data_IF_911843270788
#
_entry.id   IF_911843270788
#
_cell.length_a   1.000
_cell.length_b   1.000
_cell.length_c   1.000
_cell.angle_alpha   90.00
_cell.angle_beta   90.00
_cell.angle_gamma   90.00
#
_symmetry.space_group_name_H-M   'P 1'
#
loop_
_entity.id
_entity.type
_entity.pdbx_description
1 polymer ?
#
# COMPACT_ATOMS: atom_id res chain seq x y z
N UNK A 1 49.07 36.89 -57.04
CA UNK A 1 48.16 35.87 -57.32
C UNK A 1 46.72 35.52 -56.78
N UNK A 2 45.94 35.36 -57.36
CA UNK A 2 44.23 35.07 -56.74
C UNK A 2 43.98 33.93 -56.65
N UNK A 3 43.07 34.15 -55.97
CA UNK A 3 41.70 33.33 -56.69
C UNK A 3 40.85 33.13 -55.69
N UNK A 4 39.80 33.88 -55.41
CA UNK A 4 38.07 33.38 -55.87
C UNK A 4 37.72 32.23 -54.39
N UNK A 5 36.69 32.38 -53.62
CA UNK A 5 35.39 33.63 -53.95
C UNK A 5 34.40 32.76 -52.81
N UNK A 6 33.31 34.14 -53.30
CA UNK A 6 31.91 33.77 -53.24
C UNK A 6 31.20 33.63 -51.63
N UNK A 7 30.13 34.70 -51.49
CA UNK A 7 29.06 34.79 -50.29
C UNK A 7 27.85 33.64 -50.72
N UNK A 8 26.92 33.83 -49.60
CA UNK A 8 26.29 34.51 -48.85
C UNK A 8 25.81 33.51 -47.52
N UNK A 9 25.08 34.63 -46.54
CA UNK A 9 24.76 34.60 -45.75
C UNK A 9 23.36 33.11 -45.59
N UNK A 10 23.25 32.80 -44.55
CA UNK A 10 21.53 32.85 -43.60
C UNK A 10 21.69 32.26 -42.04
N UNK A 11 21.09 32.65 -40.86
CA UNK A 11 20.39 32.45 -40.10
C UNK A 11 20.68 31.28 -39.42
N UNK A 12 20.55 31.83 -38.01
CA UNK A 12 20.21 30.81 -36.79
C UNK A 12 18.82 31.03 -36.37
N UNK A 13 18.20 30.03 -35.71
CA UNK A 13 18.77 28.71 -34.80
C UNK A 13 17.93 27.50 -35.06
N UNK A 14 18.66 26.72 -34.18
CA UNK A 14 17.10 25.34 -33.98
C UNK A 14 17.82 24.74 -32.44
N UNK A 15 17.38 24.89 -31.14
CA UNK A 15 17.35 23.84 -30.34
C UNK A 15 16.84 22.37 -30.44
N UNK A 16 17.66 20.83 -30.61
CA UNK A 16 17.30 19.71 -30.41
C UNK A 16 18.35 18.84 -30.08
N UNK A 17 17.92 18.09 -29.11
CA UNK A 17 16.92 17.66 -28.37
C UNK A 17 17.11 17.25 -27.27
N UNK A 18 15.88 17.09 -26.17
CA UNK A 18 15.87 16.53 -24.79
C UNK A 18 15.60 15.11 -25.28
N UNK A 19 15.78 14.19 -25.05
CA UNK A 19 15.21 12.93 -24.40
C UNK A 19 15.46 11.85 -23.42
N UNK A 20 15.85 12.39 -22.19
CA UNK A 20 16.61 10.99 -21.09
C UNK A 20 15.56 11.58 -19.54
N UNK A 21 14.66 12.01 -20.06
CA UNK A 21 14.04 12.60 -18.41
C UNK A 21 12.72 11.91 -17.97
N UNK A 22 12.05 11.01 -18.39
CA UNK A 22 10.71 10.51 -17.89
C UNK A 22 10.52 9.36 -17.30
N UNK A 23 11.82 8.24 -17.18
CA UNK A 23 11.79 6.91 -16.69
C UNK A 23 12.38 7.24 -15.14
N UNK A 24 12.42 8.01 -14.38
CA UNK A 24 12.94 8.80 -13.00
C UNK A 24 11.49 8.56 -11.97
N UNK A 25 10.57 9.18 -12.89
CA UNK A 25 9.55 9.73 -11.84
C UNK A 25 8.61 8.06 -11.46
N UNK A 26 7.97 7.27 -12.34
CA UNK A 26 7.69 6.00 -12.16
C UNK A 26 8.51 5.01 -11.33
N UNK A 27 9.62 4.95 -10.80
CA UNK A 27 10.29 4.06 -9.57
C UNK A 27 9.91 4.75 -8.14
N UNK A 28 9.73 6.03 -7.94
CA UNK A 28 9.97 6.66 -6.95
C UNK A 28 8.30 6.21 -6.21
N UNK A 29 7.09 6.03 -7.13
CA UNK A 29 5.78 5.92 -6.83
C UNK A 29 5.47 4.55 -6.54
N UNK A 30 6.49 3.37 -6.54
CA UNK A 30 6.39 2.31 -5.72
C UNK A 30 6.57 1.57 -5.22
N UNK A 31 6.69 2.89 -4.28
CA UNK A 31 7.73 1.93 -2.36
C UNK A 31 6.54 2.33 -1.50
N UNK A 32 5.21 2.90 -1.88
CA UNK A 32 4.21 2.98 -0.63
C UNK A 32 2.83 1.57 -0.93
N UNK A 33 3.03 0.53 -1.78
CA UNK A 33 1.56 -0.04 -2.09
C UNK A 33 1.97 -1.32 -1.54
N UNK A 34 1.25 -2.06 -0.65
CA UNK A 34 1.46 -3.29 -0.15
C UNK A 34 0.75 -4.76 -0.90
N UNK A 35 1.25 -5.80 -1.11
CA UNK A 35 0.36 -6.70 -1.99
C UNK A 35 0.56 -7.85 -0.98
N UNK A 36 -0.80 -8.67 -0.72
CA UNK A 36 -0.71 -9.83 -0.28
C UNK A 36 -1.77 -10.95 -0.97
N UNK A 37 -1.92 -11.81 -1.40
CA UNK A 37 -3.06 -12.35 -2.65
C UNK A 37 -3.33 -11.51 -3.06
N UNK A 38 -4.83 -11.51 -3.17
CA UNK A 38 -6.15 -10.99 -4.03
C UNK A 38 -6.42 -9.71 -3.78
N UNK A 39 -5.18 -8.64 -2.27
CA UNK A 39 -5.37 -7.81 -1.91
C UNK A 39 -4.29 -6.93 -2.46
N UNK A 40 -4.58 -5.70 -2.51
CA UNK A 40 -3.75 -4.64 -2.95
C UNK A 40 -3.65 -3.14 -1.73
N UNK A 41 -3.33 -2.84 -1.09
CA UNK A 41 -3.27 -1.44 -0.05
C UNK A 41 -2.30 -0.61 -0.78
N UNK A 42 -2.86 0.56 -0.94
CA UNK A 42 -2.08 1.87 -1.27
C UNK A 42 -2.05 2.73 -0.08
N UNK A 43 -0.94 2.98 0.44
CA UNK A 43 -0.85 3.91 1.27
C UNK A 43 -0.53 5.75 0.93
N UNK A 44 -0.83 5.82 -0.46
CA UNK A 44 -0.90 7.20 -0.73
C UNK A 44 -2.28 7.37 -1.32
N UNK A 45 -2.76 6.48 -1.71
CA UNK A 45 -4.35 6.45 -1.40
C UNK A 45 -5.20 6.71 -0.46
N UNK A 46 -4.70 5.27 0.17
CA UNK A 46 -5.71 5.11 1.70
C UNK A 46 -6.60 4.23 1.39
N UNK A 47 -6.64 2.92 0.20
CA UNK A 47 -7.23 2.36 0.05
C UNK A 47 -7.07 1.17 0.09
N UNK A 48 -7.84 0.00 0.06
CA UNK A 48 -7.59 -1.66 0.19
C UNK A 48 -8.45 -1.62 -0.90
N UNK A 49 -7.97 -2.59 -1.85
CA UNK A 49 -9.03 -3.83 -3.29
C UNK A 49 -8.51 -4.70 -3.05
N UNK A 50 -9.25 -5.77 -3.37
CA UNK A 50 -9.57 -7.22 -3.83
C UNK A 50 -9.90 -7.62 -4.79
N UNK A 51 -9.15 -8.78 -5.66
CA UNK A 51 -9.86 -8.52 -7.11
C UNK A 51 -9.90 -7.64 -7.65
N UNK A 52 -8.85 -6.04 -8.14
CA UNK A 52 -9.85 -5.26 -8.41
C UNK A 52 -10.52 -4.31 -7.75
N UNK A 53 -11.55 -5.11 -6.82
CA UNK A 53 -13.01 -4.39 -6.49
C UNK A 53 -12.18 -3.80 -5.13
N UNK A 54 -12.61 -2.25 -4.85
CA UNK A 54 -12.52 -1.22 -3.83
C UNK A 54 -13.00 -1.94 -2.57
N UNK A 55 -12.51 -2.10 -1.61
CA UNK A 55 -13.21 -2.47 0.04
C UNK A 55 -12.93 -1.13 1.04
N UNK A 56 -14.52 -0.66 0.99
CA UNK A 56 -14.70 0.06 1.58
C UNK A 56 -13.99 0.50 3.51
N UNK A 57 -12.90 1.26 4.19
CA UNK A 57 -12.43 0.62 5.10
C UNK A 57 -12.90 2.42 6.11
N UNK A 58 -12.66 2.56 7.35
CA UNK A 58 -12.66 3.30 8.01
C UNK A 58 -11.48 3.33 8.36
N UNK A 59 -11.09 4.79 8.74
CA UNK A 59 -9.72 5.13 9.29
C UNK A 59 -9.16 4.38 10.20
N UNK A 60 -10.02 3.96 10.79
CA UNK A 60 -8.93 2.91 11.80
C UNK A 60 -9.02 1.42 11.10
N UNK A 61 -10.05 0.99 10.87
CA UNK A 61 -9.82 -0.41 10.06
C UNK A 61 -8.79 -0.57 9.14
N UNK A 62 -8.29 0.63 8.03
CA UNK A 62 -7.53 0.66 7.43
C UNK A 62 -6.11 0.98 7.42
N UNK A 63 -5.57 1.34 9.24
CA UNK A 63 -4.91 1.64 9.62
C UNK A 63 -4.20 0.40 10.08
N UNK A 64 -5.29 -0.43 10.61
CA UNK A 64 -5.29 -1.69 11.25
C UNK A 64 -4.76 -3.05 10.01
N UNK A 65 -5.76 -2.75 9.10
CA UNK A 65 -5.54 -3.96 7.68
C UNK A 65 -3.88 -3.21 7.52
N UNK A 66 -3.41 -2.43 7.00
CA UNK A 66 -2.35 -1.57 6.75
C UNK A 66 -1.24 -2.32 7.69
N UNK A 67 -1.32 -2.34 8.89
CA UNK A 67 -0.35 -2.95 10.12
C UNK A 67 -0.27 -4.45 10.26
N UNK A 68 -1.14 -5.12 9.43
CA UNK A 68 -1.24 -6.34 9.54
C UNK A 68 -0.65 -6.77 8.63
N UNK A 69 -0.88 -6.56 7.49
CA UNK A 69 -0.54 -6.20 5.71
C UNK A 69 1.60 -6.49 5.83
N UNK A 70 1.80 -5.34 6.65
CA UNK A 70 2.60 -4.80 6.79
C UNK A 70 3.83 -6.04 7.47
N UNK A 71 3.32 -6.37 8.50
CA UNK A 71 3.57 -7.39 9.45
C UNK A 71 3.36 -8.56 8.68
N UNK A 72 2.87 -9.15 7.51
CA UNK A 72 2.33 -10.59 7.23
C UNK A 72 3.19 -11.36 7.53
N UNK A 73 2.20 -12.48 8.37
CA UNK A 73 2.70 -13.64 8.62
C UNK A 73 3.35 -13.67 10.09
N UNK A 74 3.61 -12.85 10.46
CA UNK A 74 3.46 -11.93 12.20
C UNK A 74 2.41 -12.16 12.79
N UNK A 75 2.68 -12.92 13.78
CA UNK A 75 1.37 -12.73 15.50
C UNK A 75 1.60 -11.83 16.19
N UNK A 76 0.75 -10.58 15.58
CA UNK A 76 0.22 -9.29 16.69
C UNK A 76 -0.34 -9.98 17.72
N UNK A 77 0.09 -9.33 19.20
CA UNK A 77 -0.97 -9.82 20.13
C UNK A 77 -1.61 -7.84 20.14
N UNK A 78 -2.71 -8.55 20.72
CA UNK A 78 -3.59 -7.38 20.98
C UNK A 78 -3.65 -5.97 21.69
N UNK A 79 -2.85 -5.86 22.64
CA UNK A 79 -1.93 -4.68 23.02
C UNK A 79 -0.89 -3.87 21.82
N UNK A 80 -0.06 -4.60 21.47
CA UNK A 80 1.02 -4.56 20.39
C UNK A 80 -0.32 -3.63 19.42
N UNK A 81 -1.40 -4.59 18.67
CA UNK A 81 -2.37 -3.87 18.02
C UNK A 81 -3.26 -2.40 17.95
N UNK A 82 -3.22 -3.04 19.93
CA UNK A 82 -4.02 -1.25 20.13
C UNK A 82 -2.99 -0.19 20.08
N UNK A 83 -1.86 -0.47 21.05
CA UNK A 83 -0.50 0.88 20.44
C UNK A 83 -0.43 1.36 19.64
N UNK A 84 0.00 0.44 18.46
CA UNK A 84 -0.10 0.72 17.26
C UNK A 84 -0.95 1.82 16.33
N UNK A 85 -2.29 1.58 16.61
CA UNK A 85 -3.72 2.01 16.03
C UNK A 85 -3.92 3.07 16.55
N UNK A 86 -4.04 2.88 17.82
CA UNK A 86 -4.79 4.31 18.72
C UNK A 86 -3.72 4.60 19.41
N UNK A 87 -2.19 4.19 19.58
CA UNK A 87 -1.54 5.15 20.29
C UNK A 87 -1.20 4.53 21.79
N UNK A 88 0.17 4.40 22.11
CA UNK A 88 0.59 4.01 23.91
C UNK A 88 -0.45 4.97 24.92
N UNK A 89 -1.37 5.84 24.84
CA UNK A 89 -1.78 6.34 26.03
C UNK A 89 -3.36 6.30 25.73
N UNK A 90 -3.90 5.44 24.54
CA UNK A 90 -5.18 5.18 24.49
C UNK A 90 -5.57 4.43 25.82
N UNK A 91 -6.74 5.23 26.31
CA UNK A 91 -7.09 4.87 27.95
C UNK A 91 -9.04 3.98 27.33
N UNK A 92 -8.84 2.83 26.69
CA UNK A 92 -9.41 1.94 26.26
C UNK A 92 -9.35 0.47 26.49
N UNK A 93 -10.71 -0.30 26.55
CA UNK A 93 -10.50 -1.81 26.53
C UNK A 93 -9.92 -2.31 25.13
N UNK A 94 -9.31 -3.76 25.23
CA UNK A 94 -8.85 -4.22 24.31
C UNK A 94 -9.66 -4.56 23.27
N UNK A 95 -11.00 -4.68 23.42
CA UNK A 95 -12.09 -5.73 22.85
C UNK A 95 -12.19 -4.59 21.91
N UNK A 96 -12.06 -3.56 22.10
CA UNK A 96 -11.74 -2.61 20.45
C UNK A 96 -10.94 -3.32 19.33
N UNK A 97 -9.91 -3.90 19.70
CA UNK A 97 -9.11 -4.80 18.75
C UNK A 97 -10.40 -5.70 17.96
N UNK A 98 -10.90 -6.53 18.80
CA UNK A 98 -11.48 -7.71 18.15
C UNK A 98 -12.68 -6.84 17.47
N UNK A 99 -13.84 -5.99 17.54
CA UNK A 99 -14.30 -5.64 17.20
C UNK A 99 -14.31 -4.97 16.10
N UNK A 100 -12.77 -4.59 15.62
CA UNK A 100 -12.34 -3.76 14.50
C UNK A 100 -12.35 -4.92 13.43
N UNK A 101 -11.29 -6.13 14.27
CA UNK A 101 -10.88 -7.12 13.03
C UNK A 101 -12.53 -8.29 12.64
N UNK A 102 -13.36 -8.12 13.60
CA UNK A 102 -14.91 -8.46 13.15
C UNK A 102 -15.54 -8.00 12.02
N UNK A 103 -15.25 -6.90 12.34
CA UNK A 103 -16.03 -5.64 11.25
C UNK A 103 -15.11 -5.66 10.04
N UNK A 104 -14.11 -5.75 9.73
CA UNK A 104 -12.71 -6.12 8.78
C UNK A 104 -13.14 -7.54 8.02
N UNK A 105 -12.98 -8.65 9.11
CA UNK A 105 -13.61 -9.94 8.13
C UNK A 105 -14.65 -9.99 7.63
N UNK A 106 -15.63 -9.21 8.09
CA UNK A 106 -17.20 -8.90 7.47
C UNK A 106 -17.45 -8.14 6.10
N UNK A 107 -16.01 -7.95 5.81
CA UNK A 107 -15.60 -6.97 4.26
C UNK A 107 -15.01 -7.62 3.49
N UNK A 108 -13.61 -8.46 4.36
CA UNK A 108 -12.73 -8.63 3.52
C UNK A 108 -12.79 -10.77 3.08
N UNK A 109 -13.51 -11.10 4.27
CA UNK A 109 -13.58 -12.74 4.24
C UNK A 109 -15.08 -12.92 3.28
N UNK A 110 -15.08 -14.09 2.44
CA UNK A 110 -16.46 -14.74 2.01
C UNK A 110 -16.74 -15.13 3.05
N UNK A 111 -16.17 -15.79 4.71
CA UNK A 111 -16.76 -16.29 5.65
C UNK A 111 -15.86 -15.81 6.76
N UNK A 112 -17.01 -15.16 7.49
CA UNK A 112 -15.73 -13.99 8.63
C UNK A 112 -15.71 -14.84 10.09
N UNK A 113 -16.76 -16.35 10.12
CA UNK A 113 -16.10 -17.26 11.60
C UNK A 113 -15.49 -18.22 11.33
N UNK A 114 -15.03 -18.26 9.42
CA UNK A 114 -13.98 -19.44 8.92
C UNK A 114 -12.76 -18.32 8.15
N UNK A 115 -11.92 -17.03 8.92
CA UNK A 115 -11.47 -16.30 8.02
C UNK A 115 -10.39 -16.38 7.18
N UNK A 116 -10.04 -16.75 6.18
CA UNK A 116 -8.84 -17.18 5.28
C UNK A 116 -7.66 -15.97 5.26
N UNK A 117 -7.99 -15.07 5.27
CA UNK A 117 -6.89 -13.64 5.44
C UNK A 117 -6.75 -13.22 6.75
N UNK A 118 -7.40 -13.06 8.21
CA UNK A 118 -6.99 -12.35 9.20
C UNK A 118 -6.93 -13.79 10.23
N UNK A 119 -5.81 -14.24 10.68
CA UNK A 119 -5.94 -15.43 11.36
C UNK A 119 -6.19 -15.52 13.02
N UNK A 120 -7.08 -15.63 13.71
CA UNK A 120 -7.09 -15.61 15.52
C UNK A 120 -5.77 -16.80 15.96
N UNK A 121 -5.02 -15.85 16.33
CA UNK A 121 -3.88 -16.73 17.43
C UNK A 121 -4.38 -16.64 18.83
N UNK A 122 -5.45 -18.01 18.89
CA UNK A 122 -6.28 -17.88 20.39
C UNK A 122 -5.29 -17.58 21.62
N UNK A 123 -5.78 -16.80 22.51
CA UNK A 123 -5.16 -16.29 23.69
C UNK A 123 -4.19 -15.09 23.64
N UNK A 124 -3.54 -14.89 21.96
CA UNK A 124 -2.78 -13.69 22.06
C UNK A 124 -3.11 -12.51 21.41
N UNK A 125 -3.84 -12.90 19.58
CA UNK A 125 -4.15 -11.63 19.16
C UNK A 125 -4.20 -12.06 17.29
N UNK A 126 -4.01 -11.48 16.71
CA UNK A 126 -4.48 -11.89 15.52
C UNK A 126 -3.09 -11.64 14.51
N UNK A 127 -3.04 -12.11 13.12
CA UNK A 127 -2.05 -12.62 12.25
C UNK A 127 -2.70 -12.52 10.71
N UNK A 128 -2.25 -11.75 10.05
CA UNK A 128 -2.37 -11.65 8.26
C UNK A 128 -1.65 -12.80 7.94
N UNK A 129 -2.14 -13.81 7.36
CA UNK A 129 -1.62 -14.69 6.58
C UNK A 129 -1.30 -14.50 5.46
N UNK A 130 0.04 -15.30 5.03
CA UNK A 130 0.50 -15.03 4.03
C UNK A 130 -0.44 -15.85 2.66
N UNK A 131 -0.14 -14.80 1.86
CA UNK A 131 -0.63 -15.50 0.70
C UNK A 131 -0.61 -16.44 0.17
N UNK A 132 -1.14 -17.40 -0.32
CA UNK A 132 -0.41 -18.65 -0.88
C UNK A 132 -0.65 -18.63 -2.57
N UNK A 133 0.88 -18.42 -2.92
CA UNK A 133 0.95 -18.18 -4.61
C UNK A 133 0.52 -19.32 -4.83
N UNK A 134 -1.06 -19.57 -5.35
CA UNK A 134 -1.60 -21.22 -6.52
C UNK A 134 -0.97 -20.64 -7.62
#
# INVERSE_FOLDING_TARGET
>A
MPQLGAFPAHAAPSTASADHGEQSAAQVRRSSELRSGPFRLSAAERKLWKDGTEIVLTPTEWTLVKLLMEREGEGLSRDDILNSVWGRHYVGDLKIVDVNIRRIRQKIEINPSEPRHIETLWGFGYRWKRGEEQ
#
